data_IF_437533278389
#
_entry.id   IF_437533278389
#
_cell.length_a   1.000
_cell.length_b   1.000
_cell.length_c   1.000
_cell.angle_alpha   90.00
_cell.angle_beta   90.00
_cell.angle_gamma   90.00
#
_symmetry.space_group_name_H-M   'P 1'
#
loop_
_entity.id
_entity.type
_entity.pdbx_description
1 polymer ?
#
# COMPACT_ATOMS: atom_id res chain seq x y z
N UNK A 1 -12.99 -27.35 -1.72
CA UNK A 1 -12.08 -27.57 -1.31
C UNK A 1 -10.74 -27.04 -1.87
N UNK A 2 -10.92 -26.85 -2.84
CA UNK A 2 -9.68 -25.65 -3.51
C UNK A 2 -10.07 -24.48 -3.23
N UNK A 3 -10.73 -23.98 -3.14
CA UNK A 3 -11.28 -22.44 -3.18
C UNK A 3 -10.36 -22.01 -1.61
N UNK A 4 -10.48 -22.73 -0.73
CA UNK A 4 -10.35 -22.32 0.71
C UNK A 4 -8.68 -21.82 0.94
N UNK A 5 -8.16 -22.43 -0.14
CA UNK A 5 -6.16 -22.17 -0.60
C UNK A 5 -5.75 -20.95 -1.17
N UNK A 6 -6.99 -20.03 -1.84
CA UNK A 6 -7.31 -19.02 -2.35
C UNK A 6 -7.27 -17.74 -1.03
N UNK A 7 -7.62 -18.18 0.71
CA UNK A 7 -8.03 -17.23 1.47
C UNK A 7 -6.36 -16.66 1.66
N UNK A 8 -6.54 -15.20 2.05
CA UNK A 8 -5.62 -14.39 1.90
C UNK A 8 -4.33 -15.14 3.51
N UNK A 9 -5.44 -15.92 4.27
CA UNK A 9 -4.91 -16.36 5.49
C UNK A 9 -3.69 -17.51 5.02
N UNK A 10 -3.87 -18.48 3.82
CA UNK A 10 -2.78 -19.19 3.88
C UNK A 10 -1.38 -18.30 2.76
N UNK A 11 -1.70 -16.62 2.10
CA UNK A 11 -0.87 -16.27 1.38
C UNK A 11 0.32 -15.99 2.46
N UNK A 12 1.69 -16.60 1.27
CA UNK A 12 2.86 -16.09 1.86
C UNK A 12 2.91 -14.53 1.89
N UNK A 13 4.05 -14.09 2.26
CA UNK A 13 4.52 -12.58 2.47
C UNK A 13 4.84 -11.71 0.79
N UNK A 14 4.95 -12.99 0.38
CA UNK A 14 5.19 -12.47 -1.55
C UNK A 14 3.79 -11.98 -2.46
N UNK A 15 2.85 -13.15 -1.87
CA UNK A 15 1.82 -13.36 -2.53
C UNK A 15 0.90 -11.86 -2.12
N UNK A 16 0.82 -11.70 -0.57
CA UNK A 16 0.19 -10.56 0.70
C UNK A 16 0.75 -9.39 -0.82
N UNK A 17 2.25 -9.22 -0.83
CA UNK A 17 2.92 -8.16 -1.47
C UNK A 17 2.44 -7.58 -2.69
N UNK A 18 2.48 -9.11 -3.77
CA UNK A 18 1.54 -8.82 -4.46
C UNK A 18 0.25 -8.54 -4.97
N UNK A 19 -0.49 -8.49 -4.06
CA UNK A 19 -1.77 -8.28 -4.07
C UNK A 19 -2.06 -6.66 -3.50
N UNK A 20 -1.30 -6.44 -2.61
CA UNK A 20 -1.28 -4.86 -2.43
C UNK A 20 -1.00 -3.96 -3.29
N UNK A 21 0.33 -4.58 -3.99
CA UNK A 21 0.84 -3.93 -5.32
C UNK A 21 0.04 -3.68 -6.37
N UNK A 22 -0.82 -4.76 -6.99
CA UNK A 22 -1.69 -4.70 -7.83
C UNK A 22 -3.05 -4.17 -7.75
N UNK A 23 -3.35 -4.18 -5.97
CA UNK A 23 -4.52 -3.50 -5.94
C UNK A 23 -4.29 -1.80 -5.69
N UNK A 24 -3.11 -1.58 -5.65
CA UNK A 24 -2.92 -0.24 -5.27
C UNK A 24 -2.89 0.78 -6.68
N UNK A 25 -2.28 -0.24 -7.56
CA UNK A 25 -2.39 0.40 -9.29
C UNK A 25 -3.67 0.14 -9.63
N UNK A 26 -4.28 -0.56 -9.23
CA UNK A 26 -5.91 -0.19 -9.66
C UNK A 26 -6.45 0.50 -9.24
N UNK A 27 -6.14 1.01 -8.21
CA UNK A 27 -6.84 2.19 -7.51
C UNK A 27 -6.21 3.25 -7.98
N UNK A 28 -5.17 3.49 -8.47
CA UNK A 28 -4.41 4.85 -8.88
C UNK A 28 -4.59 4.85 -10.31
N UNK A 29 -4.61 3.80 -11.28
CA UNK A 29 -5.84 4.04 -12.14
C UNK A 29 -7.28 4.36 -12.45
N UNK A 30 -7.94 3.80 -11.04
CA UNK A 30 -9.44 4.19 -10.97
C UNK A 30 -9.64 6.02 -10.62
N UNK A 31 -8.45 6.31 -9.54
CA UNK A 31 -8.43 7.39 -9.25
C UNK A 31 -8.05 8.61 -10.01
N UNK A 32 -6.90 8.34 -11.25
CA UNK A 32 -6.18 9.35 -12.07
C UNK A 32 -7.17 9.49 -13.46
N UNK A 33 -8.51 8.65 -13.33
CA UNK A 33 -9.55 8.54 -14.17
C UNK A 33 -10.60 9.42 -14.11
N UNK A 34 -10.93 10.06 -12.68
CA UNK A 34 -12.06 10.69 -11.85
C UNK A 34 -13.01 9.51 -11.95
N UNK A 35 -12.54 8.44 -11.69
CA UNK A 35 -13.87 7.49 -11.75
C UNK A 35 -14.89 7.17 -10.02
N UNK A 36 -15.17 8.25 -10.05
CA UNK A 36 -16.46 7.63 -8.61
C UNK A 36 -16.92 6.11 -8.58
N UNK A 37 -16.30 5.16 -7.84
CA UNK A 37 -16.73 4.16 -8.19
C UNK A 37 -16.92 3.88 -6.40
N UNK A 38 -17.59 2.88 -6.23
CA UNK A 38 -18.22 2.12 -4.75
C UNK A 38 -16.52 1.42 -4.36
N UNK A 39 -15.71 1.03 -5.30
CA UNK A 39 -14.62 0.48 -4.56
C UNK A 39 -13.83 1.37 -4.19
N UNK A 40 -13.44 2.46 -4.45
CA UNK A 40 -12.91 3.43 -3.98
C UNK A 40 -13.05 3.87 -2.67
N UNK A 41 -15.11 4.05 -2.63
CA UNK A 41 -15.55 4.59 -1.59
C UNK A 41 -15.03 3.71 -0.19
N UNK A 42 -15.35 2.39 -0.59
CA UNK A 42 -15.05 1.46 0.31
C UNK A 42 -13.66 0.68 1.18
N UNK A 43 -12.53 1.50 0.31
CA UNK A 43 -11.45 1.75 -0.20
C UNK A 43 -10.75 2.56 1.57
N UNK A 44 -11.90 3.91 1.17
CA UNK A 44 -11.59 4.50 1.92
C UNK A 44 -12.16 4.84 3.67
N UNK A 45 -13.19 3.74 3.47
CA UNK A 45 -14.42 3.78 4.61
C UNK A 45 -13.90 2.74 5.80
N UNK A 46 -12.89 1.89 4.93
CA UNK A 46 -12.65 0.88 5.73
C UNK A 46 -11.06 1.37 6.91
N UNK A 47 -10.86 2.35 6.40
CA UNK A 47 -9.04 3.01 7.10
C UNK A 47 -9.43 3.54 8.49
N UNK A 48 -10.59 4.53 9.11
CA UNK A 48 -10.88 4.65 9.89
C UNK A 48 -11.31 3.26 11.51
N UNK A 49 -12.07 2.49 10.62
CA UNK A 49 -12.18 0.95 11.31
C UNK A 49 -10.63 0.42 11.44
N UNK A 50 -10.00 0.04 10.42
CA UNK A 50 -8.45 -0.67 10.71
C UNK A 50 -7.41 0.58 11.81
N UNK A 51 -7.33 2.14 11.38
CA UNK A 51 -6.23 2.79 11.62
C UNK A 51 -7.07 3.43 12.99
N UNK A 52 -7.67 3.65 12.96
CA UNK A 52 -8.08 5.19 13.78
C UNK A 52 -8.36 6.01 13.31
N UNK A 53 -8.06 6.99 13.43
CA UNK A 53 -7.99 8.53 12.93
C UNK A 53 -6.85 8.95 11.69
N UNK A 54 -5.56 8.21 11.92
CA UNK A 54 -4.38 8.58 11.02
C UNK A 54 -3.48 7.51 11.04
N UNK A 55 -3.48 6.50 9.94
CA UNK A 55 -2.48 5.54 9.74
C UNK A 55 -0.87 5.93 10.12
N UNK A 56 -0.98 7.01 9.96
CA UNK A 56 0.70 7.71 10.26
C UNK A 56 1.15 6.83 11.84
N UNK A 57 0.53 7.40 12.55
CA UNK A 57 0.36 6.91 13.71
C UNK A 57 0.53 5.74 14.30
N UNK A 58 0.69 4.24 13.25
CA UNK A 58 1.22 3.10 13.44
C UNK A 58 2.62 2.93 13.12
N UNK A 59 3.38 3.91 12.87
CA UNK A 59 4.88 3.55 12.22
C UNK A 59 5.32 4.58 12.92
N UNK A 60 7.12 4.22 12.81
CA UNK A 60 8.15 4.79 14.03
C UNK A 60 7.87 6.32 13.02
N UNK A 61 8.46 7.56 13.87
CA UNK A 61 8.62 8.94 13.24
C UNK A 61 9.68 8.73 12.14
N UNK A 62 11.30 8.44 12.62
CA UNK A 62 12.12 8.49 11.73
C UNK A 62 12.10 7.86 10.33
N UNK A 63 11.04 6.83 10.14
CA UNK A 63 10.44 6.11 8.90
C UNK A 63 9.74 7.07 7.95
N UNK A 64 8.76 7.55 8.88
CA UNK A 64 7.91 8.54 8.16
C UNK A 64 8.56 10.03 7.77
N UNK A 65 9.53 10.35 8.72
CA UNK A 65 10.12 10.97 8.22
C UNK A 65 11.54 11.32 6.85
N UNK A 66 11.83 10.22 6.56
CA UNK A 66 12.17 9.32 5.34
C UNK A 66 11.48 9.36 4.07
N UNK A 67 9.76 9.46 4.40
CA UNK A 67 9.24 8.57 3.28
C UNK A 67 8.55 10.24 2.93
N UNK A 68 8.21 11.29 3.54
CA UNK A 68 7.68 12.66 3.82
C UNK A 68 8.95 12.84 2.82
N UNK A 69 9.97 13.55 2.50
CA UNK A 69 10.88 13.61 2.05
C UNK A 69 10.77 13.84 0.39
N UNK A 70 9.71 12.50 -0.10
CA UNK A 70 10.02 11.72 -1.39
C UNK A 70 8.65 12.22 -1.64
N UNK A 71 7.76 12.48 -1.63
CA UNK A 71 6.45 12.51 -1.61
C UNK A 71 5.29 12.51 -0.61
N UNK A 72 4.34 13.86 -1.02
CA UNK A 72 3.61 14.07 0.59
C UNK A 72 2.51 12.98 0.11
N UNK A 73 1.80 12.14 1.35
CA UNK A 73 1.11 11.24 2.21
C UNK A 73 -0.12 11.64 2.36
N UNK A 74 -1.34 11.68 2.13
CA UNK A 74 -2.43 12.08 2.97
C UNK A 74 -2.43 11.04 3.84
N UNK A 75 -2.21 11.34 5.42
CA UNK A 75 -2.37 9.82 6.65
C UNK A 75 -3.41 9.32 6.60
N UNK A 76 -4.97 10.55 6.38
CA UNK A 76 -6.01 9.64 6.68
C UNK A 76 -6.73 9.59 5.58
N UNK A 77 -5.72 8.99 4.17
CA UNK A 77 -6.36 8.28 3.34
C UNK A 77 -5.46 6.62 3.26
N UNK A 78 -6.44 5.76 3.17
CA UNK A 78 -6.36 4.44 2.51
C UNK A 78 -5.78 3.87 1.71
N UNK A 79 -6.00 5.09 0.52
CA UNK A 79 -5.31 4.89 -0.56
C UNK A 79 -3.82 5.67 -0.64
N UNK A 80 -3.60 6.45 -0.08
CA UNK A 80 -2.20 7.42 -0.48
C UNK A 80 -1.27 6.13 0.68
N UNK A 81 -1.59 5.39 1.70
CA UNK A 81 -1.19 4.18 2.37
C UNK A 81 -0.32 3.12 1.60
N UNK A 82 -1.38 2.60 0.51
CA UNK A 82 -1.70 1.28 -0.45
C UNK A 82 -0.26 1.98 -1.58
N UNK A 83 -0.37 2.94 -1.75
CA UNK A 83 0.39 3.73 -2.80
C UNK A 83 1.97 4.15 -2.08
N UNK A 84 1.95 4.34 -1.13
CA UNK A 84 2.97 4.33 -0.16
C UNK A 84 3.69 2.99 -0.13
N UNK A 85 2.80 2.18 0.67
CA UNK A 85 3.88 0.67 0.68
C UNK A 85 4.15 0.25 -0.54
N UNK A 86 3.72 0.41 -1.92
CA UNK A 86 3.90 -0.06 -3.37
C UNK A 86 5.28 1.02 -3.39
N UNK A 87 5.09 2.17 -3.68
CA UNK A 87 6.43 3.06 -4.00
C UNK A 87 7.78 2.74 -3.30
N UNK A 88 7.71 2.30 -1.73
CA UNK A 88 8.67 1.77 -1.13
C UNK A 88 9.36 0.15 -1.54
N UNK A 89 8.29 -0.45 -1.74
CA UNK A 89 8.58 -1.62 -2.29
C UNK A 89 8.73 -1.77 -3.59
N UNK A 90 8.72 -0.82 -4.67
CA UNK A 90 9.46 -1.03 -5.87
C UNK A 90 10.73 0.36 -5.74
N UNK A 91 11.02 1.17 -5.15
CA UNK A 91 11.87 1.31 -4.53
C UNK A 91 13.18 0.11 -3.84
N UNK A 92 12.83 -0.86 -3.01
CA UNK A 92 13.32 -1.87 -2.57
C UNK A 92 13.78 -2.99 -3.25
N UNK A 93 12.87 -3.17 -4.57
CA UNK A 93 13.45 -4.03 -5.88
C UNK A 93 13.82 -3.23 -6.58
N UNK A 94 14.07 -2.22 -6.77
CA UNK A 94 14.89 -1.79 -8.09
C UNK A 94 16.28 -0.86 -7.47
N UNK A 95 16.49 -0.77 -6.22
CA UNK A 95 17.65 -0.43 -5.56
C UNK A 95 18.50 -1.33 -4.99
N UNK A 96 18.36 -2.95 -5.05
CA UNK A 96 19.09 -4.52 -4.45
C UNK A 96 20.05 -4.83 -5.55
N UNK A 97 20.19 -3.55 -6.85
CA UNK A 97 21.00 -4.30 -8.40
C UNK A 97 22.43 -3.32 -8.08
N UNK A 98 22.34 -2.50 -6.89
CA UNK A 98 23.28 -1.06 -7.08
C UNK A 98 24.12 -1.21 -5.95
N UNK A 99 24.18 -1.66 -4.98
CA UNK A 99 24.99 -2.12 -3.78
C UNK A 99 25.98 -3.67 -3.60
N UNK A 100 26.22 -3.45 -4.77
CA UNK A 100 27.71 -4.12 -4.53
C UNK A 100 27.14 -5.51 -3.99
N UNK A 101 27.65 -6.86 -4.86
CA UNK A 101 28.63 -7.87 -4.45
C UNK A 101 29.18 -7.71 -3.51
N UNK A 102 29.53 -8.50 -2.45
CA UNK A 102 30.65 -8.70 -1.74
C UNK A 102 31.25 -10.18 -2.50
#
# INVERSE_FOLDING_TARGET
>A
AHEVLHNPFFWSSEIRMSFLRESSDRIEELDDKEKQCDLLEAVEQIGPVVFGDNWDTKFDPTFLASISSQRHYNVRSTRHLLILIRNKWNHYIEFPKDIGHL
#
